data_IF_025040494958
#
_entry.id   IF_025040494958
#
_cell.length_a   1.000
_cell.length_b   1.000
_cell.length_c   1.000
_cell.angle_alpha   90.00
_cell.angle_beta   90.00
_cell.angle_gamma   90.00
#
_symmetry.space_group_name_H-M   'P 1'
#
loop_
_entity.id
_entity.type
_entity.pdbx_description
1 polymer ?
#
# COMPACT_ATOMS: atom_id res chain seq x y z
N UNK A 1 -5.02 -4.67 19.04
CA UNK A 1 -4.78 -6.02 19.91
C UNK A 1 -5.97 -6.53 19.76
N UNK A 2 -6.37 -7.61 18.11
CA UNK A 2 -7.57 -8.61 18.36
C UNK A 2 -7.84 -9.40 19.62
N UNK A 3 -7.60 -9.94 20.56
CA UNK A 3 -7.56 -10.50 21.52
C UNK A 3 -7.81 -9.87 23.01
N UNK A 4 -7.64 -8.18 22.87
CA UNK A 4 -8.23 -7.53 23.54
C UNK A 4 -10.20 -7.31 23.84
N UNK A 5 -10.70 -7.73 24.65
CA UNK A 5 -12.06 -7.69 24.66
C UNK A 5 -12.52 -6.29 24.49
N UNK A 6 -11.81 -5.05 24.83
CA UNK A 6 -11.89 -3.84 24.98
C UNK A 6 -11.77 -3.47 23.58
N UNK A 7 -10.86 -3.78 22.53
CA UNK A 7 -10.66 -3.45 20.98
C UNK A 7 -11.71 -2.51 20.99
N UNK A 8 -12.76 -2.91 20.70
CA UNK A 8 -13.59 -1.73 20.10
C UNK A 8 -13.92 -0.35 20.54
N UNK A 9 -13.50 -0.31 22.04
CA UNK A 9 -13.42 1.15 22.55
C UNK A 9 -12.38 1.80 22.63
N UNK A 10 -11.51 0.99 22.51
CA UNK A 10 -9.61 1.41 21.67
C UNK A 10 -10.06 2.06 20.21
N UNK A 11 -10.28 1.33 19.50
CA UNK A 11 -10.92 1.73 17.99
C UNK A 11 -12.06 2.89 18.02
N UNK A 12 -12.86 3.18 18.69
CA UNK A 12 -13.94 4.39 19.00
C UNK A 12 -12.98 5.71 19.25
N UNK A 13 -12.10 5.65 20.50
CA UNK A 13 -11.34 6.16 21.15
C UNK A 13 -10.10 6.67 20.00
N UNK A 14 -9.47 5.84 19.03
CA UNK A 14 -8.71 6.57 17.65
C UNK A 14 -9.85 7.22 16.86
N UNK A 15 -10.31 6.82 16.88
CA UNK A 15 -11.44 7.55 15.43
C UNK A 15 -11.81 8.67 16.38
N UNK A 16 -12.31 9.30 17.76
CA UNK A 16 -12.76 10.45 18.08
C UNK A 16 -11.44 11.32 18.19
N UNK A 17 -10.15 10.81 18.27
CA UNK A 17 -9.24 11.40 17.99
C UNK A 17 -8.77 12.22 16.42
N UNK A 18 -9.01 11.15 16.08
CA UNK A 18 -8.51 11.60 14.34
C UNK A 18 -9.52 12.42 14.06
N UNK A 19 -10.63 12.49 14.63
CA UNK A 19 -11.78 13.58 14.01
C UNK A 19 -11.39 14.78 14.77
N UNK A 20 -11.03 14.80 15.87
CA UNK A 20 -10.53 16.06 16.40
C UNK A 20 -9.59 16.82 16.27
N UNK A 21 -8.07 15.76 15.42
CA UNK A 21 -7.31 16.09 14.70
C UNK A 21 -7.58 16.63 12.83
N UNK A 22 -9.04 16.82 12.61
CA UNK A 22 -9.31 16.30 11.02
C UNK A 22 -8.58 15.31 10.25
N UNK A 23 -8.92 14.10 10.34
CA UNK A 23 -7.80 13.88 10.05
C UNK A 23 -8.44 12.30 9.27
N UNK A 24 -9.93 12.50 9.82
CA UNK A 24 -10.85 11.16 9.03
C UNK A 24 -10.71 10.81 7.63
N UNK A 25 -10.45 11.51 6.93
CA UNK A 25 -10.85 11.83 5.17
C UNK A 25 -9.04 11.18 5.22
N UNK A 26 -8.51 11.06 5.77
CA UNK A 26 -6.79 10.29 5.34
C UNK A 26 -7.49 8.67 4.93
N UNK A 27 -6.42 7.70 4.11
CA UNK A 27 -7.00 6.63 3.93
C UNK A 27 -5.99 5.58 5.17
N UNK A 28 -6.65 4.51 5.34
CA UNK A 28 -6.60 3.47 6.29
C UNK A 28 -7.14 2.14 5.88
N UNK A 29 -6.16 1.63 6.43
CA UNK A 29 -5.75 0.00 6.77
C UNK A 29 -6.01 0.06 8.05
N UNK A 30 -6.83 -1.32 8.85
CA UNK A 30 -6.67 -1.63 10.20
C UNK A 30 -6.24 -2.88 10.19
N UNK A 31 -5.20 -2.86 11.11
CA UNK A 31 -4.55 -3.93 11.41
C UNK A 31 -4.99 -4.82 12.66
N UNK A 32 -5.23 -5.87 12.64
CA UNK A 32 -6.05 -6.56 14.11
C UNK A 32 -4.59 -7.45 14.27
N UNK A 33 -3.78 -7.27 15.15
CA UNK A 33 -2.60 -7.98 15.38
C UNK A 33 -3.45 -9.32 16.62
N UNK A 34 -2.48 -10.23 16.78
CA UNK A 34 -2.78 -11.12 17.82
C UNK A 34 -4.04 -11.81 17.15
N UNK A 35 -4.62 -12.09 16.27
CA UNK A 35 -5.44 -12.69 15.48
C UNK A 35 -5.67 -14.21 15.92
N UNK A 36 -4.45 -14.65 16.37
CA UNK A 36 -4.06 -16.50 16.60
C UNK A 36 -5.21 -16.58 17.86
N UNK A 37 -5.05 -15.28 18.65
CA UNK A 37 -5.41 -15.52 20.16
C UNK A 37 -7.08 -15.02 20.24
N UNK A 38 -7.63 -14.44 19.38
CA UNK A 38 -8.93 -13.58 19.22
C UNK A 38 -10.27 -14.26 19.01
N UNK A 39 -9.89 -15.78 19.01
CA UNK A 39 -11.42 -16.75 18.97
C UNK A 39 -12.56 -16.41 18.48
N UNK A 40 -13.08 -15.93 18.26
CA UNK A 40 -14.60 -15.35 18.29
C UNK A 40 -14.50 -14.25 17.39
N UNK A 41 -13.81 -13.09 16.80
CA UNK A 41 -13.63 -12.07 16.72
C UNK A 41 -13.97 -11.71 15.53
N UNK A 42 -14.62 -10.71 15.76
CA UNK A 42 -15.43 -9.95 14.15
C UNK A 42 -15.07 -8.60 14.02
N UNK A 43 -14.27 -8.74 13.21
CA UNK A 43 -13.91 -7.09 12.50
C UNK A 43 -14.54 -6.03 12.13
N UNK A 44 -14.52 -4.77 13.13
CA UNK A 44 -15.52 -3.90 12.74
C UNK A 44 -14.84 -2.83 12.23
N UNK A 45 -14.24 -2.58 11.85
CA UNK A 45 -13.36 -1.12 10.66
C UNK A 45 -12.75 -2.25 9.52
N UNK A 46 -13.45 -1.38 8.33
CA UNK A 46 -12.50 -1.73 7.12
C UNK A 46 -11.76 -0.76 6.13
N UNK A 47 -10.96 -1.09 5.57
CA UNK A 47 -10.56 -2.40 5.40
C UNK A 47 -9.97 -2.73 6.64
N UNK A 48 -9.87 -4.09 6.35
CA UNK A 48 -8.63 -4.66 7.60
C UNK A 48 -7.75 -5.71 7.28
N UNK A 49 -7.05 -6.21 8.12
CA UNK A 49 -5.81 -7.28 7.61
C UNK A 49 -6.05 -8.15 9.08
N UNK A 50 -5.87 -9.54 8.95
CA UNK A 50 -5.73 -9.83 9.96
C UNK A 50 -4.15 -10.62 10.44
N UNK A 51 -3.32 -10.40 11.57
CA UNK A 51 -2.37 -10.60 11.45
C UNK A 51 -2.05 -11.34 12.74
N UNK A 52 -0.81 -11.69 12.69
CA UNK A 52 -0.51 -12.17 13.79
C UNK A 52 1.48 -13.05 14.12
N UNK A 53 1.94 -12.16 14.76
CA UNK A 53 3.83 -12.63 14.82
C UNK A 53 4.18 -14.32 14.75
N UNK A 54 2.78 -15.29 14.94
CA UNK A 54 2.67 -16.55 15.03
C UNK A 54 2.34 -17.30 13.86
N UNK A 55 1.22 -16.35 12.57
CA UNK A 55 1.71 -16.78 11.40
C UNK A 55 2.36 -16.75 10.69
N UNK A 56 2.62 -17.82 10.07
CA UNK A 56 4.09 -17.65 9.40
C UNK A 56 4.00 -16.45 7.83
N UNK A 57 2.38 -16.60 7.42
CA UNK A 57 1.80 -15.60 6.46
C UNK A 57 1.40 -14.31 6.42
N UNK A 58 1.90 -13.75 7.56
CA UNK A 58 1.58 -12.72 8.21
C UNK A 58 2.49 -11.52 7.54
N UNK A 59 3.48 -11.33 7.55
CA UNK A 59 4.11 -10.59 6.45
C UNK A 59 3.70 -10.13 5.09
N UNK A 60 3.44 -11.32 4.49
CA UNK A 60 3.31 -11.34 2.86
C UNK A 60 2.04 -11.13 2.86
N UNK A 61 0.59 -11.31 3.79
CA UNK A 61 -0.59 -10.93 3.94
C UNK A 61 -0.90 -9.02 3.80
N UNK A 62 0.16 -9.06 5.24
CA UNK A 62 -0.15 -7.49 5.23
C UNK A 62 0.96 -7.06 4.23
N UNK A 63 1.85 -7.08 3.18
CA UNK A 63 2.41 -6.75 2.02
C UNK A 63 1.45 -6.20 1.13
N UNK A 64 0.52 -7.35 0.82
CA UNK A 64 -0.60 -7.77 -0.10
C UNK A 64 -1.27 -6.73 -0.01
N UNK A 65 -1.91 -6.27 1.27
CA UNK A 65 -2.85 -5.53 1.59
C UNK A 65 -2.35 -3.90 1.52
N UNK A 66 -1.09 -4.15 1.83
CA UNK A 66 -0.76 -2.64 1.61
C UNK A 66 -0.35 -2.14 0.69
N UNK A 67 -0.10 -3.13 -0.35
CA UNK A 67 0.27 -2.37 -2.20
C UNK A 67 -1.18 -3.00 -2.75
N UNK A 68 -2.45 -3.13 -2.36
CA UNK A 68 -3.85 -3.02 -2.73
C UNK A 68 -4.28 -1.78 -2.40
N UNK A 69 -4.05 -1.37 -1.12
CA UNK A 69 -4.27 -0.27 -0.73
C UNK A 69 -3.28 1.28 -1.76
N UNK A 70 -2.76 0.92 -1.72
CA UNK A 70 -1.69 2.10 -2.51
C UNK A 70 -2.41 2.30 -4.09
N UNK A 71 -2.41 0.82 -4.44
CA UNK A 71 -3.02 0.83 -5.67
C UNK A 71 -4.58 1.45 -5.76
N UNK A 72 -5.02 1.45 -4.96
CA UNK A 72 -6.37 2.06 -4.78
C UNK A 72 -6.14 3.52 -4.76
N UNK A 73 -5.16 4.24 -4.22
CA UNK A 73 -4.69 5.94 -4.26
C UNK A 73 -3.86 6.14 -5.40
N UNK A 74 -3.14 5.37 -5.54
CA UNK A 74 -2.37 5.86 -7.09
C UNK A 74 -2.53 5.74 -8.22
N UNK A 75 -2.38 6.27 -9.26
CA UNK A 75 -2.84 6.50 -10.39
C UNK A 75 -1.91 5.28 -11.34
N UNK A 76 -2.29 4.73 -12.27
CA UNK A 76 -1.79 4.39 -13.38
C UNK A 76 -0.60 4.84 -13.85
N UNK A 77 0.05 4.26 -14.56
CA UNK A 77 1.26 4.74 -15.78
C UNK A 77 1.16 3.33 -16.87
N UNK A 78 2.42 3.77 -17.69
CA UNK A 78 2.87 2.87 -18.91
C UNK A 78 3.52 3.80 -19.38
N UNK A 79 5.10 3.27 -19.44
CA UNK A 79 5.69 4.44 -20.06
C UNK A 79 7.00 3.44 -20.70
N UNK A 80 7.50 3.94 -21.92
CA UNK A 80 8.90 3.27 -22.31
C UNK A 80 9.95 4.55 -22.06
N UNK A 81 10.99 3.67 -21.68
CA UNK A 81 12.14 4.07 -21.44
C UNK A 81 13.48 3.33 -21.92
N UNK A 82 13.92 4.05 -22.61
CA UNK A 82 15.29 4.12 -23.64
C UNK A 82 16.38 3.36 -23.02
N UNK A 83 17.29 2.59 -23.85
CA UNK A 83 18.76 2.08 -23.17
C UNK A 83 19.64 3.61 -22.48
N UNK A 84 19.13 4.67 -22.85
CA UNK A 84 19.83 5.70 -22.61
C UNK A 84 19.76 6.61 -21.23
N UNK A 85 18.57 6.09 -20.57
CA UNK A 85 17.64 6.29 -19.35
C UNK A 85 17.86 5.34 -18.30
N UNK A 86 18.21 4.33 -18.79
CA UNK A 86 18.26 2.79 -18.34
C UNK A 86 18.84 2.92 -16.22
N UNK A 87 19.28 3.97 -16.57
CA UNK A 87 20.50 4.22 -15.50
C UNK A 87 19.70 5.09 -13.97
N UNK A 88 18.17 5.60 -14.67
CA UNK A 88 17.34 5.95 -13.61
C UNK A 88 16.18 5.34 -13.35
N UNK A 89 16.39 4.09 -13.90
CA UNK A 89 15.16 3.46 -13.64
C UNK A 89 15.21 3.24 -11.75
N UNK A 90 16.44 2.86 -11.20
CA UNK A 90 16.24 3.07 -9.51
C UNK A 90 15.40 4.28 -9.09
N UNK A 91 15.44 5.00 -9.56
CA UNK A 91 14.91 6.37 -9.06
C UNK A 91 13.15 5.90 -8.97
N UNK A 92 12.69 5.23 -10.33
CA UNK A 92 11.35 5.31 -10.56
C UNK A 92 11.06 4.03 -9.60
N UNK A 93 11.60 2.94 -9.35
CA UNK A 93 11.40 2.10 -8.03
C UNK A 93 11.27 2.73 -6.87
N UNK A 94 12.04 3.55 -6.12
CA UNK A 94 11.67 4.40 -5.49
C UNK A 94 10.01 5.33 -4.97
N UNK A 95 9.92 5.69 -6.07
CA UNK A 95 8.42 6.51 -6.50
C UNK A 95 7.40 5.70 -6.73
N UNK A 96 7.38 4.61 -7.46
CA UNK A 96 6.17 3.67 -7.94
C UNK A 96 6.12 2.51 -7.77
N UNK A 97 5.29 1.73 -7.46
CA UNK A 97 4.66 0.24 -7.89
C UNK A 97 4.87 -0.26 -8.79
N UNK A 98 5.49 -0.81 -9.32
CA UNK A 98 6.03 -1.37 -10.68
C UNK A 98 5.35 -2.99 -10.73
N UNK A 99 4.42 -2.84 -11.86
CA UNK A 99 3.73 -4.31 -11.79
C UNK A 99 4.53 -4.82 -12.97
N UNK A 100 4.79 -4.02 -14.15
CA UNK A 100 5.38 -5.07 -15.11
C UNK A 100 6.31 -4.17 -15.72
N UNK A 101 7.31 -5.15 -16.54
CA UNK A 101 8.22 -4.40 -17.18
C UNK A 101 8.62 -5.61 -17.91
N UNK A 102 8.77 -5.17 -19.64
CA UNK A 102 8.66 -5.87 -20.82
C UNK A 102 10.05 -5.08 -21.64
N UNK A 103 10.86 -5.89 -22.00
CA UNK A 103 11.67 -5.56 -23.15
C UNK A 103 11.46 -5.69 -24.56
N UNK A 104 11.10 -4.51 -24.43
CA UNK A 104 10.54 -4.26 -26.70
C UNK A 104 12.11 -3.18 -27.25
N UNK A 105 12.50 -4.20 -28.58
CA UNK A 105 14.29 -3.62 -28.95
C UNK A 105 14.89 -3.03 -28.24
N UNK A 106 14.96 -2.36 -27.90
CA UNK A 106 16.57 -1.49 -27.03
C UNK A 106 15.71 -0.77 -26.07
N UNK A 107 14.36 -0.67 -25.97
CA UNK A 107 13.52 -0.48 -24.63
C UNK A 107 12.88 -1.03 -23.66
N UNK A 108 12.64 -0.51 -22.50
CA UNK A 108 11.72 -1.41 -21.59
C UNK A 108 10.50 -0.40 -21.13
N UNK A 109 9.62 -1.29 -21.52
CA UNK A 109 8.53 -0.27 -21.46
C UNK A 109 7.75 -1.13 -19.84
N UNK A 110 7.36 0.05 -18.71
CA UNK A 110 7.26 -0.36 -17.75
C UNK A 110 5.84 0.44 -17.35
N UNK A 111 5.01 -0.66 -16.18
CA UNK A 111 3.75 -0.15 -16.32
C UNK A 111 3.73 -0.67 -14.49
N UNK A 112 2.84 0.26 -14.31
CA UNK A 112 2.50 0.05 -13.00
C UNK A 112 1.37 1.27 -12.32
N UNK A 113 1.94 2.02 -10.95
CA UNK A 113 0.97 2.76 -10.37
C UNK A 113 2.19 3.54 -9.40
N UNK A 114 1.82 5.35 -9.52
CA UNK A 114 2.13 6.19 -8.79
C UNK A 114 1.51 7.06 -8.49
N UNK A 115 1.82 7.84 -7.29
CA UNK A 115 1.31 8.82 -6.63
C UNK A 115 0.97 9.85 -7.47
N UNK A 116 -0.09 10.34 -7.69
CA UNK A 116 -0.53 11.75 -8.46
C UNK A 116 0.23 12.91 -8.16
N UNK A 117 1.26 13.31 -7.03
CA UNK A 117 1.36 14.14 -7.26
C UNK A 117 3.47 14.13 -7.57
N UNK A 118 3.63 13.20 -8.07
CA UNK A 118 4.84 12.08 -8.27
C UNK A 118 4.68 12.35 -10.09
N UNK A 119 2.98 12.29 -10.51
CA UNK A 119 3.07 11.95 -11.77
C UNK A 119 4.14 12.60 -12.71
N UNK A 120 3.86 13.57 -12.50
CA UNK A 120 5.01 14.94 -13.58
C UNK A 120 5.95 14.27 -13.45
N UNK A 121 6.80 13.90 -12.68
CA UNK A 121 8.24 13.12 -12.48
C UNK A 121 8.36 12.25 -13.87
N UNK A 122 7.36 11.30 -14.13
CA UNK A 122 7.48 10.11 -15.36
C UNK A 122 8.37 11.15 -16.80
N UNK A 123 8.10 12.18 -16.73
CA UNK A 123 8.55 12.82 -17.98
C UNK A 123 9.96 12.90 -18.07
N UNK A 124 10.67 12.48 -16.50
CA UNK A 124 12.44 12.38 -16.54
C UNK A 124 12.69 11.18 -17.83
N UNK A 125 11.88 10.25 -17.31
CA UNK A 125 12.18 9.05 -18.24
C UNK A 125 12.10 8.59 -19.20
N UNK A 126 10.83 9.61 -20.04
CA UNK A 126 11.06 9.43 -21.29
C UNK A 126 12.50 10.09 -22.52
N UNK A 127 11.97 9.09 -23.37
CA UNK A 127 13.19 9.61 -24.47
C UNK A 127 12.61 10.73 -25.15
#
# INVERSE_FOLDING_TARGET
DASDPNHEEHEKTVLAIMKDLDMLDIPRLTLYNKADKAGNFLPTLTPYVLISAKMENSRAVLQEALLDKMRELFVPFCIKVGSSKAYKLYELESLAIIDKREYVEESEVISGYIAEKNKWRLEEFYD
#
